data_IF_868336778465
#
_entry.id   IF_868336778465
#
_cell.length_a   1.000
_cell.length_b   1.000
_cell.length_c   1.000
_cell.angle_alpha   90.00
_cell.angle_beta   90.00
_cell.angle_gamma   90.00
#
_symmetry.space_group_name_H-M   'P 1'
#
loop_
_entity.id
_entity.type
_entity.pdbx_description
1 polymer ?
#
# COMPACT_ATOMS: atom_id res chain seq x y z
N UNK A 1 8.96 15.20 29.61
CA UNK A 1 7.94 16.12 28.92
C UNK A 1 8.70 16.57 27.58
N UNK A 2 10.14 16.91 27.74
CA UNK A 2 10.63 18.08 27.04
C UNK A 2 11.07 17.17 25.25
N UNK A 3 11.88 16.17 25.84
CA UNK A 3 11.98 15.03 24.94
C UNK A 3 11.22 14.63 23.88
N UNK A 4 9.32 14.35 24.27
CA UNK A 4 8.23 13.79 23.55
C UNK A 4 7.80 15.03 22.33
N UNK A 5 8.25 16.52 23.02
CA UNK A 5 8.07 17.80 22.36
C UNK A 5 9.41 17.68 20.77
N UNK A 6 10.29 17.30 21.46
CA UNK A 6 11.35 17.22 20.34
C UNK A 6 11.09 16.22 18.81
N UNK A 7 10.52 15.00 19.54
CA UNK A 7 10.29 14.23 18.78
C UNK A 7 8.64 14.89 17.88
N UNK A 8 7.85 15.69 18.45
CA UNK A 8 7.15 15.56 17.93
C UNK A 8 7.41 16.85 16.83
N UNK A 9 8.28 17.33 16.86
CA UNK A 9 8.77 18.76 15.92
C UNK A 9 9.30 18.38 14.86
N UNK A 10 10.43 17.22 15.35
CA UNK A 10 11.59 16.34 14.08
C UNK A 10 10.00 15.45 13.12
N UNK A 11 8.99 15.39 13.32
CA UNK A 11 7.91 14.14 12.64
C UNK A 11 7.37 14.92 12.03
N UNK A 12 7.15 16.39 12.13
CA UNK A 12 6.41 17.84 11.78
C UNK A 12 7.18 18.57 11.01
N UNK A 13 8.34 18.45 10.65
CA UNK A 13 9.27 18.48 9.07
C UNK A 13 9.46 17.54 8.20
N UNK A 14 8.67 16.14 8.43
CA UNK A 14 8.96 15.43 7.61
C UNK A 14 7.68 15.70 6.29
N UNK A 15 8.14 15.38 5.07
CA UNK A 15 6.97 15.71 3.85
C UNK A 15 5.92 14.60 4.09
N UNK A 16 6.10 13.42 4.56
CA UNK A 16 5.52 12.80 4.35
C UNK A 16 4.15 12.67 5.44
N UNK A 17 2.83 12.88 4.98
CA UNK A 17 1.75 13.59 5.86
C UNK A 17 1.27 12.03 6.70
N UNK A 18 1.24 11.04 5.84
CA UNK A 18 0.20 9.45 6.21
C UNK A 18 1.20 9.10 7.74
N UNK A 19 2.94 8.84 6.83
CA UNK A 19 3.94 8.78 8.22
C UNK A 19 3.76 9.50 9.72
N UNK A 20 4.19 10.94 9.34
CA UNK A 20 3.61 11.80 10.36
C UNK A 20 2.58 11.43 11.23
N UNK A 21 0.97 10.80 10.79
CA UNK A 21 -0.09 10.73 11.69
C UNK A 21 0.09 9.52 12.39
N UNK A 22 0.64 8.75 11.28
CA UNK A 22 0.91 6.96 12.70
C UNK A 22 1.56 7.25 13.15
N UNK A 23 2.99 7.88 12.99
CA UNK A 23 4.01 8.46 14.36
C UNK A 23 3.24 8.87 15.22
N UNK A 24 2.77 9.96 14.82
CA UNK A 24 2.13 11.04 16.27
C UNK A 24 1.01 10.25 16.91
N UNK A 25 0.30 9.35 16.47
CA UNK A 25 -0.84 9.11 17.21
C UNK A 25 -0.51 7.75 18.15
N UNK A 26 0.93 7.22 17.95
CA UNK A 26 1.00 6.15 18.44
C UNK A 26 2.23 7.17 19.72
N UNK A 27 2.62 7.87 18.95
CA UNK A 27 3.47 8.58 20.69
C UNK A 27 2.33 9.12 21.49
N UNK A 28 1.33 9.92 21.10
CA UNK A 28 -0.08 10.28 21.63
C UNK A 28 -0.16 9.00 22.49
N UNK A 29 -0.76 8.39 22.21
CA UNK A 29 -1.03 6.91 22.63
C UNK A 29 -0.53 6.42 23.94
N UNK A 30 0.85 6.40 23.57
CA UNK A 30 1.68 6.41 24.81
C UNK A 30 2.51 5.00 23.87
N UNK A 31 2.21 4.40 23.02
CA UNK A 31 2.86 3.08 21.87
C UNK A 31 4.27 3.75 21.76
N UNK A 32 4.47 4.96 21.67
CA UNK A 32 5.78 5.25 20.82
C UNK A 32 6.16 4.88 19.63
N UNK A 33 7.20 5.19 19.46
CA UNK A 33 7.82 4.83 18.07
C UNK A 33 7.63 3.46 17.99
N UNK A 34 7.67 2.19 18.84
CA UNK A 34 8.07 0.77 18.20
C UNK A 34 6.60 0.48 18.34
N UNK A 35 5.36 1.10 18.84
CA UNK A 35 3.81 0.89 18.34
C UNK A 35 3.86 1.35 16.66
N UNK A 36 4.29 2.57 16.21
CA UNK A 36 3.86 2.75 14.88
C UNK A 36 5.09 1.67 14.09
N UNK A 37 6.05 1.09 14.30
CA UNK A 37 7.28 0.69 14.17
C UNK A 37 6.51 -1.01 13.39
N UNK A 38 5.79 -1.67 14.72
CA UNK A 38 4.85 -3.04 14.58
C UNK A 38 3.48 -2.38 13.42
N UNK A 39 2.85 -1.56 13.68
CA UNK A 39 1.63 -1.26 12.81
C UNK A 39 2.21 -1.22 11.18
N UNK A 40 3.30 -0.68 11.21
CA UNK A 40 3.85 -0.77 9.74
C UNK A 40 4.59 -1.61 9.20
N UNK A 41 4.88 -2.75 9.91
CA UNK A 41 5.20 -4.31 9.72
C UNK A 41 4.27 -4.96 9.58
N UNK A 42 3.08 -4.69 10.05
CA UNK A 42 1.79 -5.19 9.79
C UNK A 42 1.27 -5.29 8.78
N UNK A 43 1.04 -3.66 8.36
CA UNK A 43 0.55 -3.46 7.31
C UNK A 43 1.78 -4.27 5.94
N UNK A 44 2.91 -4.31 6.07
CA UNK A 44 3.39 -4.84 5.04
C UNK A 44 3.39 -6.37 4.55
N UNK A 45 3.49 -6.94 5.99
CA UNK A 45 3.01 -8.34 6.13
C UNK A 45 2.33 -8.83 5.44
N UNK A 46 0.74 -7.97 5.27
CA UNK A 46 -0.01 -8.27 4.68
C UNK A 46 -0.15 -7.88 3.25
N UNK A 47 0.38 -6.93 2.51
CA UNK A 47 0.86 -6.52 1.36
C UNK A 47 2.05 -7.69 1.00
N UNK A 48 2.79 -8.23 1.38
CA UNK A 48 3.49 -9.45 1.42
C UNK A 48 2.44 -10.46 0.92
N UNK A 49 1.72 -11.34 1.77
CA UNK A 49 0.19 -11.66 1.48
C UNK A 49 -0.68 -11.71 0.28
N UNK A 50 -0.98 -10.31 0.38
CA UNK A 50 -1.63 -10.21 -1.06
C UNK A 50 -1.21 -10.55 -2.51
N UNK A 51 0.46 -9.84 -2.17
CA UNK A 51 1.54 -9.95 -3.46
C UNK A 51 1.66 -11.04 -3.55
N UNK A 52 1.88 -11.99 -3.17
CA UNK A 52 2.57 -13.84 -3.39
C UNK A 52 0.93 -14.48 -4.09
N UNK A 53 -0.40 -13.98 -3.02
CA UNK A 53 -1.59 -14.56 -3.76
C UNK A 53 -1.66 -13.88 -5.39
N UNK A 54 -1.33 -12.65 -5.08
CA UNK A 54 -1.73 -11.70 -7.07
C UNK A 54 -0.44 -12.61 -7.78
N UNK A 55 0.68 -12.82 -7.47
CA UNK A 55 1.38 -13.47 -8.04
C UNK A 55 1.17 -15.27 -8.42
N UNK A 56 0.62 -15.77 -7.67
CA UNK A 56 0.08 -17.08 -8.00
C UNK A 56 -0.71 -17.26 -9.00
N UNK A 57 -1.95 -16.16 -8.66
CA UNK A 57 -2.80 -16.10 -10.12
C UNK A 57 -2.69 -15.57 -11.40
N UNK A 58 -1.48 -14.80 -11.21
CA UNK A 58 -1.29 -14.59 -12.57
C UNK A 58 0.09 -15.18 -13.05
N UNK A 59 0.42 -16.28 -12.23
CA UNK A 59 1.46 -17.36 -12.71
C UNK A 59 0.71 -18.24 -13.36
N UNK A 60 -0.18 -18.73 -12.91
CA UNK A 60 -1.79 -19.65 -13.26
C UNK A 60 -2.07 -19.28 -14.81
N UNK A 61 -2.29 -17.42 -14.63
CA UNK A 61 -2.90 -17.08 -16.36
C UNK A 61 -2.33 -16.92 -17.06
N UNK A 62 -0.64 -17.20 -17.03
CA UNK A 62 0.44 -16.97 -17.47
C UNK A 62 0.86 -18.69 -18.37
N UNK A 63 0.07 -19.74 -17.21
CA UNK A 63 0.43 -21.14 -17.75
C UNK A 63 -0.97 -20.93 -18.78
N UNK A 64 -1.90 -21.02 -18.56
CA UNK A 64 -2.97 -20.86 -19.47
C UNK A 64 -2.79 -19.91 -20.85
N UNK A 65 -2.18 -18.86 -20.73
CA UNK A 65 -2.11 -18.26 -21.67
C UNK A 65 -1.10 -18.63 -22.57
N UNK A 66 -0.08 -19.06 -22.26
CA UNK A 66 0.69 -20.02 -22.79
C UNK A 66 0.70 -21.16 -23.54
N UNK A 67 -0.92 -21.80 -23.05
CA UNK A 67 -1.00 -23.43 -23.93
C UNK A 67 -1.51 -23.06 -24.85
N UNK A 68 -1.06 -23.80 -25.98
CA UNK A 68 -1.42 -23.54 -27.57
C UNK A 68 -2.62 -23.99 -27.95
N UNK A 69 -3.26 -25.07 -27.08
CA UNK A 69 -4.92 -24.39 -26.87
C UNK A 69 -5.98 -23.87 -27.17
N UNK A 70 -5.01 -22.69 -26.28
CA UNK A 70 -5.66 -21.00 -26.09
C UNK A 70 -5.32 -20.10 -26.70
N UNK A 71 -6.41 -19.85 -27.98
CA UNK A 71 -6.00 -18.43 -28.38
C UNK A 71 -5.88 -17.18 -27.63
N UNK A 72 -5.37 -17.05 -26.51
CA UNK A 72 -4.55 -15.97 -26.00
C UNK A 72 -4.05 -14.94 -27.03
N UNK A 73 -4.39 -13.88 -27.33
CA UNK A 73 -3.12 -13.07 -27.91
C UNK A 73 -2.04 -12.64 -26.97
N UNK A 74 -1.18 -12.21 -27.81
CA UNK A 74 0.43 -11.74 -27.26
C UNK A 74 0.22 -10.39 -26.11
N UNK A 75 -1.17 -9.83 -26.17
CA UNK A 75 -1.46 -8.73 -25.63
C UNK A 75 -1.89 -9.28 -23.87
N UNK A 76 -2.27 -10.34 -23.95
CA UNK A 76 -3.23 -10.98 -22.77
C UNK A 76 -1.39 -11.34 -21.87
N UNK A 77 -0.96 -12.01 -22.81
CA UNK A 77 0.74 -12.75 -22.11
C UNK A 77 1.04 -11.20 -21.60
N UNK A 78 1.61 -10.20 -22.41
CA UNK A 78 2.36 -9.05 -21.72
C UNK A 78 1.66 -8.34 -20.97
N UNK A 79 0.58 -8.35 -20.12
CA UNK A 79 -0.06 -7.76 -19.49
C UNK A 79 0.03 -8.46 -18.27
N UNK A 80 -0.50 -10.06 -18.33
CA UNK A 80 0.33 -10.86 -17.48
C UNK A 80 1.29 -11.14 -16.76
N UNK A 81 2.62 -10.86 -17.77
CA UNK A 81 3.57 -11.12 -17.44
C UNK A 81 3.99 -9.75 -16.70
N UNK A 82 3.97 -8.62 -16.97
CA UNK A 82 3.81 -7.30 -16.54
C UNK A 82 3.64 -7.34 -14.65
N UNK A 83 2.31 -7.50 -14.94
CA UNK A 83 1.04 -7.74 -13.90
C UNK A 83 2.02 -8.93 -12.82
N UNK A 84 2.30 -9.81 -13.24
CA UNK A 84 3.44 -10.92 -12.57
C UNK A 84 4.54 -9.98 -12.23
N UNK A 85 5.46 -9.43 -12.72
CA UNK A 85 6.15 -9.03 -12.39
C UNK A 85 6.12 -7.62 -11.44
N UNK A 86 5.03 -6.84 -11.16
CA UNK A 86 4.98 -5.94 -10.25
C UNK A 86 4.38 -6.68 -9.28
N UNK A 87 3.91 -7.57 -8.98
CA UNK A 87 3.37 -8.96 -7.46
C UNK A 87 5.02 -9.15 -7.26
N UNK A 88 5.28 -10.21 -7.97
CA UNK A 88 7.41 -10.20 -7.73
C UNK A 88 7.85 -8.81 -6.61
N UNK A 89 7.84 -8.09 -7.19
CA UNK A 89 8.90 -6.53 -7.09
C UNK A 89 7.96 -5.99 -5.58
N UNK A 90 6.70 -6.21 -5.44
CA UNK A 90 5.69 -5.58 -4.37
C UNK A 90 5.87 -6.53 -3.15
N UNK A 91 6.05 -7.95 -3.29
CA UNK A 91 6.86 -9.00 -2.76
C UNK A 91 8.16 -8.47 -2.32
N UNK A 92 9.33 -8.44 -3.05
CA UNK A 92 10.52 -7.91 -2.49
C UNK A 92 10.35 -6.79 -1.65
N UNK A 93 9.68 -6.07 -2.01
CA UNK A 93 9.81 -4.60 -0.98
C UNK A 93 9.17 -4.85 0.38
N UNK A 94 7.93 -5.37 0.11
CA UNK A 94 7.57 -5.52 1.18
C UNK A 94 8.40 -6.15 2.32
N UNK A 95 8.38 -7.56 1.55
CA UNK A 95 9.60 -8.32 2.47
C UNK A 95 11.20 -7.83 3.25
N UNK A 96 11.45 -6.71 2.10
CA UNK A 96 12.93 -5.84 2.51
C UNK A 96 12.14 -5.59 3.91
N UNK A 97 10.96 -4.37 3.72
CA UNK A 97 10.61 -3.62 4.54
C UNK A 97 10.40 -4.36 5.69
N UNK A 98 9.71 -5.15 6.00
CA UNK A 98 9.63 -5.96 7.44
C UNK A 98 10.87 -6.50 8.31
N UNK A 99 11.94 -6.69 7.05
CA UNK A 99 13.34 -6.79 7.46
C UNK A 99 13.49 -5.50 8.01
N UNK A 100 13.93 -4.53 7.63
CA UNK A 100 14.52 -3.35 8.17
C UNK A 100 13.62 -2.81 9.27
N UNK A 101 12.23 -3.44 9.54
CA UNK A 101 11.75 -3.01 10.59
C UNK A 101 11.75 -3.96 11.94
N UNK A 102 12.12 -5.08 11.53
CA UNK A 102 12.54 -6.30 12.78
C UNK A 102 13.84 -5.72 12.80
N UNK A 103 14.56 -5.37 12.09
CA UNK A 103 16.22 -5.13 12.37
C UNK A 103 16.02 -3.58 13.80
N UNK A 104 15.35 -2.78 13.14
CA UNK A 104 15.14 -1.41 14.13
C UNK A 104 14.86 -1.54 15.47
N UNK A 105 13.72 -2.41 15.30
CA UNK A 105 12.79 -2.65 16.20
C UNK A 105 13.29 -2.71 17.84
N UNK A 106 14.89 -2.65 18.13
CA UNK A 106 15.40 -3.11 19.36
C UNK A 106 16.42 -1.86 19.31
N UNK A 107 16.33 -0.60 18.40
CA UNK A 107 17.05 0.53 18.61
C UNK A 107 16.26 1.58 19.40
N UNK A 108 17.51 2.47 19.67
CA UNK A 108 16.68 3.78 20.46
C UNK A 108 15.30 4.60 19.48
N UNK A 109 14.43 5.05 20.20
CA UNK A 109 13.54 5.66 19.73
C UNK A 109 13.83 6.78 19.43
N UNK A 110 14.86 7.34 18.90
CA UNK A 110 15.03 8.79 18.03
C UNK A 110 15.64 8.07 16.64
N UNK A 111 16.64 6.67 16.52
CA UNK A 111 16.69 5.70 15.48
C UNK A 111 15.45 4.88 14.64
N UNK A 112 14.83 4.43 15.59
CA UNK A 112 13.50 3.89 15.13
C UNK A 112 12.66 5.25 14.40
N UNK A 113 11.99 6.35 14.96
CA UNK A 113 11.93 7.83 14.29
C UNK A 113 12.49 7.74 13.10
N UNK A 114 13.41 8.39 12.54
CA UNK A 114 14.60 8.53 11.59
C UNK A 114 14.49 7.67 11.00
N UNK A 115 14.83 5.94 11.16
CA UNK A 115 14.06 5.25 10.06
C UNK A 115 13.09 4.69 9.50
N UNK A 116 11.84 4.98 10.19
CA UNK A 116 10.22 5.01 9.79
C UNK A 116 10.46 6.33 8.68
N UNK A 117 11.07 7.80 8.95
CA UNK A 117 10.66 8.37 7.96
C UNK A 117 11.60 8.56 7.05
N UNK A 118 12.57 7.92 6.90
CA UNK A 118 13.70 7.75 6.04
C UNK A 118 13.24 6.65 4.74
N UNK A 119 12.50 5.72 5.45
CA UNK A 119 12.44 4.43 4.37
C UNK A 119 10.54 4.59 4.02
N UNK A 120 9.72 5.10 4.07
CA UNK A 120 8.52 5.64 4.02
C UNK A 120 7.92 5.15 2.54
N UNK A 121 8.63 5.22 1.20
CA UNK A 121 8.58 5.14 0.36
C UNK A 121 8.20 3.85 0.05
N UNK A 122 8.85 2.52 0.66
CA UNK A 122 8.47 1.22 0.58
C UNK A 122 7.61 0.89 0.82
N UNK A 123 6.11 1.55 1.50
CA UNK A 123 4.93 1.47 1.78
C UNK A 123 4.01 1.90 0.16
N UNK A 124 4.55 3.60 -0.52
CA UNK A 124 4.17 3.60 -1.91
C UNK A 124 4.49 2.70 -3.09
N UNK A 125 5.40 2.25 -2.96
CA UNK A 125 6.03 1.27 -3.68
C UNK A 125 5.48 0.23 -3.87
N UNK A 126 5.03 -0.29 -2.90
CA UNK A 126 4.44 -1.64 -2.65
C UNK A 126 2.95 -1.64 -2.79
N UNK A 127 2.69 -0.54 -2.52
CA UNK A 127 1.18 -0.26 -2.74
C UNK A 127 0.79 -0.35 -4.41
N UNK A 128 1.65 0.87 -5.31
CA UNK A 128 1.52 0.96 -6.44
C UNK A 128 1.56 -0.07 -7.02
N UNK A 129 2.50 -1.21 -6.62
CA UNK A 129 2.95 -2.60 -7.23
C UNK A 129 1.25 -3.05 -7.10
N UNK A 130 0.73 -3.22 -5.91
CA UNK A 130 -0.55 -4.15 -5.75
C UNK A 130 -1.93 -3.29 -6.52
N UNK A 131 -2.13 -2.34 -6.50
CA UNK A 131 -2.88 -1.64 -7.58
C UNK A 131 -2.52 -1.99 -9.27
N UNK A 132 -1.92 -1.91 -9.58
CA UNK A 132 -1.09 -1.67 -10.98
C UNK A 132 -1.22 -3.37 -10.84
N UNK A 133 -0.96 -4.56 -10.23
CA UNK A 133 -0.64 -5.50 -10.40
C UNK A 133 -2.25 -6.62 -10.46
N UNK A 134 -3.10 -5.42 -10.01
CA UNK A 134 -4.52 -6.09 -9.70
C UNK A 134 -5.51 -5.82 -11.22
N UNK A 135 -5.13 -4.17 -11.27
CA UNK A 135 -5.47 -4.03 -12.76
C UNK A 135 -5.18 -4.50 -13.99
N UNK A 136 -3.83 -4.83 -13.98
CA UNK A 136 -3.29 -5.45 -14.77
C UNK A 136 -4.11 -6.88 -14.99
N UNK A 137 -3.87 -7.58 -13.70
CA UNK A 137 -4.56 -9.22 -14.01
C UNK A 137 -6.41 -9.29 -14.26
N UNK A 138 -6.98 -7.92 -13.76
CA UNK A 138 -8.46 -7.94 -14.26
C UNK A 138 -8.43 -7.61 -15.96
N UNK A 139 -7.64 -6.72 -16.27
CA UNK A 139 -7.68 -6.33 -17.58
C UNK A 139 -7.17 -7.45 -18.70
N UNK A 140 -6.37 -8.39 -18.07
CA UNK A 140 -5.87 -9.76 -19.08
C UNK A 140 -7.22 -10.87 -19.21
N UNK A 141 -7.70 -11.09 -17.71
CA UNK A 141 -9.05 -11.84 -17.50
C UNK A 141 -10.01 -11.28 -18.12
N UNK A 142 -10.26 -10.23 -18.26
CA UNK A 142 -10.99 -9.53 -19.42
C UNK A 142 -10.90 -9.70 -20.58
N UNK A 143 -9.80 -9.86 -21.08
CA UNK A 143 -9.23 -10.06 -23.09
C UNK A 143 -9.55 -11.29 -22.87
N UNK A 144 -9.31 -12.42 -21.77
CA UNK A 144 -9.55 -14.15 -22.01
C UNK A 144 -10.78 -14.44 -21.73
N UNK A 145 -11.64 -13.83 -21.23
CA UNK A 145 -13.04 -13.87 -21.66
C UNK A 145 -13.53 -13.55 -22.23
N UNK A 146 -13.28 -12.35 -23.01
CA UNK A 146 -14.10 -12.15 -24.76
C UNK A 146 -13.43 -13.23 -24.89
N UNK A 147 -12.43 -13.56 -25.63
CA UNK A 147 -11.63 -14.57 -26.48
C UNK A 147 -12.40 -15.81 -26.65
N UNK A 148 -12.54 -16.38 -25.14
CA UNK A 148 -12.95 -18.05 -25.10
C UNK A 148 -14.38 -18.12 -24.80
N UNK A 149 -15.32 -17.16 -24.28
CA UNK A 149 -16.29 -16.81 -23.65
C UNK A 149 -17.85 -16.04 -24.54
N UNK A 150 -18.92 -16.83 -24.25
CA UNK A 150 -19.98 -16.29 -25.36
C UNK A 150 -20.04 -14.59 -24.83
N UNK A 151 -20.43 -13.80 -25.85
CA UNK A 151 -20.69 -12.47 -26.22
C UNK A 151 -21.42 -11.83 -24.33
N UNK A 152 -22.25 -12.68 -23.89
CA UNK A 152 -23.09 -12.11 -23.00
C UNK A 152 -22.10 -12.45 -21.51
N UNK A 153 -21.49 -13.34 -21.78
CA UNK A 153 -20.28 -13.94 -20.45
C UNK A 153 -19.28 -12.84 -20.38
N UNK A 154 -18.85 -12.46 -21.25
CA UNK A 154 -18.02 -11.27 -21.61
C UNK A 154 -18.95 -10.11 -21.23
N UNK A 155 -20.05 -9.71 -21.68
CA UNK A 155 -20.54 -8.40 -20.78
C UNK A 155 -20.86 -8.29 -19.70
N UNK A 156 -20.97 -9.86 -18.92
CA UNK A 156 -21.19 -9.41 -17.76
C UNK A 156 -20.39 -9.34 -16.30
N UNK A 157 -18.86 -10.00 -17.38
CA UNK A 157 -17.73 -9.58 -16.53
C UNK A 157 -17.29 -8.23 -16.42
N UNK A 158 -17.56 -7.52 -17.92
CA UNK A 158 -16.89 -6.82 -18.07
C UNK A 158 -17.87 -5.64 -17.53
N UNK A 159 -19.04 -5.58 -17.01
CA UNK A 159 -20.04 -5.06 -15.77
C UNK A 159 -19.61 -5.55 -14.10
N UNK A 160 -19.49 -6.36 -13.78
CA UNK A 160 -18.76 -6.62 -13.00
C UNK A 160 -17.50 -6.16 -12.47
N UNK A 161 -16.52 -6.38 -13.56
CA UNK A 161 -15.08 -5.66 -12.83
C UNK A 161 -15.63 -4.15 -13.33
N UNK A 162 -15.70 -3.46 -13.75
CA UNK A 162 -16.40 -2.17 -14.21
C UNK A 162 -17.05 -1.84 -12.80
N UNK A 163 -17.92 -2.36 -12.00
CA UNK A 163 -18.47 -2.02 -10.83
C UNK A 163 -17.16 -2.00 -9.84
N UNK A 164 -16.47 -3.71 -9.55
CA UNK A 164 -15.25 -4.21 -8.94
C UNK A 164 -14.29 -2.67 -8.80
N UNK A 165 -13.75 -2.66 -9.59
CA UNK A 165 -12.35 -1.84 -9.58
C UNK A 165 -12.86 -0.35 -8.71
N UNK A 166 -13.93 0.30 -9.17
CA UNK A 166 -14.36 1.56 -8.35
C UNK A 166 -14.33 1.01 -7.03
N UNK A 167 -15.24 -0.10 -6.60
CA UNK A 167 -15.29 -0.65 -5.43
C UNK A 167 -14.03 -0.54 -4.48
N UNK A 168 -13.03 -1.55 -5.30
CA UNK A 168 -11.56 -1.98 -4.46
C UNK A 168 -10.64 -0.42 -4.53
N UNK A 169 -10.89 0.34 -5.35
CA UNK A 169 -10.04 1.42 -4.89
C UNK A 169 -10.70 2.23 -4.22
N UNK A 170 -12.04 2.57 -3.63
CA UNK A 170 -12.97 2.97 -2.53
C UNK A 170 -12.17 2.58 -1.30
N UNK A 171 -12.10 0.69 -1.13
CA UNK A 171 -11.96 0.27 -0.34
C UNK A 171 -9.79 0.54 0.35
N UNK A 172 -8.99 0.20 -1.25
CA UNK A 172 -7.88 0.79 -0.71
C UNK A 172 -7.74 2.18 -0.16
N UNK A 173 -8.46 3.17 -0.73
CA UNK A 173 -8.43 4.62 -0.50
C UNK A 173 -9.17 5.01 0.97
N UNK A 174 -10.24 4.02 2.10
CA UNK A 174 -11.03 4.01 3.01
C UNK A 174 -9.51 2.34 3.62
N UNK A 175 -9.06 2.24 3.51
CA UNK A 175 -8.11 1.53 4.19
C UNK A 175 -7.09 2.47 4.44
N UNK A 176 -6.40 3.21 3.58
CA UNK A 176 -5.09 4.23 3.65
C UNK A 176 -5.89 5.05 4.49
N UNK A 177 -7.21 5.65 4.31
CA UNK A 177 -7.34 6.65 5.23
C UNK A 177 -8.57 6.54 6.03
N UNK A 178 -8.65 5.18 6.70
CA UNK A 178 -8.93 4.96 7.88
C UNK A 178 -9.22 5.92 8.94
N UNK A 179 -10.59 6.63 9.44
CA UNK A 179 -10.72 7.35 9.76
C UNK A 179 -10.12 7.28 11.55
N UNK A 180 -9.96 6.43 11.92
CA UNK A 180 -9.50 5.86 13.63
C UNK A 180 -7.65 6.43 13.34
N UNK A 181 -7.25 6.21 12.06
CA UNK A 181 -5.84 6.63 11.46
C UNK A 181 -5.75 8.65 11.71
N UNK A 182 -6.61 9.14 11.10
CA UNK A 182 -7.09 10.40 11.02
C UNK A 182 -7.53 11.54 11.86
N UNK A 183 -8.69 10.71 12.84
CA UNK A 183 -9.35 11.54 13.06
C UNK A 183 -8.56 11.86 14.66
N UNK A 184 -7.34 11.84 14.76
CA UNK A 184 -6.53 12.51 15.79
C UNK A 184 -5.45 13.43 14.95
N UNK A 185 -4.72 13.22 13.20
CA UNK A 185 -4.38 14.08 12.69
C UNK A 185 -4.82 15.48 12.12
N UNK A 186 -6.81 15.50 12.58
CA UNK A 186 -6.97 17.14 11.71
C UNK A 186 -6.77 18.05 12.86
N UNK A 187 -6.37 18.03 14.06
CA UNK A 187 -6.19 18.44 15.28
C UNK A 187 -5.08 18.58 15.43
N UNK A 188 -3.77 17.98 14.97
CA UNK A 188 -2.60 18.65 14.57
C UNK A 188 -2.38 19.56 13.22
N UNK A 189 -3.22 19.88 12.59
CA UNK A 189 -2.79 21.16 11.45
C UNK A 189 -3.49 21.93 11.77
N UNK A 190 -4.59 22.00 12.66
CA UNK A 190 -5.38 22.96 13.88
C UNK A 190 -4.84 23.86 14.68
N UNK A 191 -3.54 23.15 15.19
CA UNK A 191 -2.51 23.53 16.69
C UNK A 191 -1.55 23.81 15.69
N UNK A 192 -1.08 23.72 14.32
CA UNK A 192 -0.20 23.98 13.60
C UNK A 192 -0.82 25.39 13.06
N UNK A 193 -1.30 25.60 12.89
CA UNK A 193 -2.31 26.64 12.09
C UNK A 193 -2.01 28.02 12.89
N UNK A 194 -2.54 27.34 14.55
CA UNK A 194 -3.48 28.47 15.44
C UNK A 194 -1.92 29.07 16.00
N UNK A 195 -0.90 28.07 15.87
CA UNK A 195 0.63 28.63 16.26
C UNK A 195 1.56 29.87 15.14
N UNK A 196 0.76 28.92 14.00
CA UNK A 196 1.57 30.44 13.27
C UNK A 196 1.01 31.66 13.14
N UNK A 197 -0.35 31.53 13.53
CA UNK A 197 -0.97 33.18 13.37
C UNK A 197 -0.40 33.83 14.78
N UNK A 198 -0.41 32.71 16.03
CA UNK A 198 0.12 33.27 17.60
C UNK A 198 1.69 34.23 17.07
N UNK A 199 2.53 33.71 16.20
CA UNK A 199 4.13 33.94 15.94
C UNK A 199 4.38 35.32 15.38
N UNK A 200 3.17 35.61 14.50
CA UNK A 200 3.16 36.80 13.67
C UNK A 200 2.29 38.28 14.19
N UNK A 201 2.04 38.08 15.64
CA UNK A 201 1.64 38.77 16.67
C UNK A 201 2.86 39.33 17.67
#
# INVERSE_FOLDING_TARGET
MEERNKHLKQIAVSGNKFIQIILFNCIKSGKGAQGALEMLSSFHERLLGFHSYMAGFEFLGLSFAIDPSNNLGLVSIGILTFSFLLSALGSMISFIAIEYFTGVKYEAEQMIITGILKYWWFFYVSDIAAFFSTVGFIGAVNVLVHVNLPDWASYSFNVASGIALPILGLCFKRIIINKQLYGGGRDIFKVQDSKKIAFNH
#
